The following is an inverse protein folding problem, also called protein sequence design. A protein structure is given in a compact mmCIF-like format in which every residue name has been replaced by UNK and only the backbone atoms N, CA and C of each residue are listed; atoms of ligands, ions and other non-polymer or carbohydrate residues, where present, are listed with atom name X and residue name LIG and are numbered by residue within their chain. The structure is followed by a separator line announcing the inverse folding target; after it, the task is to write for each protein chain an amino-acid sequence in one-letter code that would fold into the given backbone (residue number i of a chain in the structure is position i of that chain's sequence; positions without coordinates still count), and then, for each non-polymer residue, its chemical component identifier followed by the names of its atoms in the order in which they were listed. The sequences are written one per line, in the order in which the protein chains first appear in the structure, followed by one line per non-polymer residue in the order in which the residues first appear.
data_IF_775585038368
#
_entry.id   IF_775585038368
#
_cell.length_a   1.000
_cell.length_b   1.000
_cell.length_c   1.000
_cell.angle_alpha   90.00
_cell.angle_beta   90.00
_cell.angle_gamma   90.00
#
_symmetry.space_group_name_H-M   'P 1'
#
loop_
_entity.id
_entity.type
_entity.pdbx_description
1 polymer ?
#
# COMPACT_ATOMS: atom_id res chain seq x y z
N UNK A 1 -7.55 10.60 -6.41
CA UNK A 1 -6.32 10.52 -6.01
C UNK A 1 -5.17 11.42 -6.08
N UNK A 2 -5.10 12.88 -6.76
CA UNK A 2 -4.25 13.24 -6.89
C UNK A 2 -4.01 15.24 -5.92
N UNK A 3 -3.78 14.77 -4.29
CA UNK A 3 -3.30 15.78 -3.89
C UNK A 3 -2.04 15.40 -3.64
N UNK A 4 -1.25 16.96 -3.67
CA UNK A 4 -0.42 17.09 -3.92
C UNK A 4 0.66 16.62 -2.66
N UNK A 5 1.52 16.24 -2.32
CA UNK A 5 2.52 15.24 -1.60
C UNK A 5 2.47 13.79 -0.71
N UNK A 6 1.37 13.18 -1.87
CA UNK A 6 1.03 11.60 -1.25
C UNK A 6 2.02 10.60 -2.20
N UNK A 7 2.63 10.28 -1.53
CA UNK A 7 3.15 8.95 -2.15
C UNK A 7 3.21 8.02 -2.23
N UNK A 8 2.02 7.41 -1.44
CA UNK A 8 1.26 6.29 -2.04
C UNK A 8 -0.45 5.97 -1.42
N UNK A 9 -0.62 4.84 -2.07
CA UNK A 9 -2.18 5.04 -2.28
C UNK A 9 -2.44 3.36 -1.84
N UNK A 10 -3.26 2.93 -0.56
CA UNK A 10 -4.14 1.86 -1.07
C UNK A 10 -5.34 1.64 -0.84
N UNK A 11 -6.02 0.42 -1.40
CA UNK A 11 -7.21 0.38 -1.92
C UNK A 11 -7.29 -0.33 -1.51
N UNK A 12 -8.38 -0.68 -0.47
CA UNK A 12 -9.01 -1.97 0.22
C UNK A 12 -10.16 -2.24 -0.56
N UNK A 13 -10.01 -3.30 -1.43
CA UNK A 13 -11.46 -4.10 -1.89
C UNK A 13 -11.70 -4.91 -0.75
N UNK A 14 -12.81 -4.89 0.15
CA UNK A 14 -12.90 -5.75 1.16
C UNK A 14 -14.23 -6.93 0.77
N UNK A 15 -14.74 -6.90 -0.68
CA UNK A 15 -15.88 -7.72 -0.89
C UNK A 15 -14.50 -9.28 -1.41
N UNK A 16 -13.81 -8.33 -2.22
CA UNK A 16 -12.73 -9.52 -2.96
C UNK A 16 -11.50 -9.84 -2.05
N UNK A 17 -11.67 -9.44 -0.81
CA UNK A 17 -10.64 -9.39 0.41
C UNK A 17 -9.21 -9.08 -0.69
N UNK A 18 -9.30 -8.27 -1.37
CA UNK A 18 -7.32 -7.51 -2.30
C UNK A 18 -7.21 -6.43 -1.56
N UNK A 19 -5.89 -6.07 -1.97
CA UNK A 19 -5.32 -4.64 -1.73
C UNK A 19 -4.54 -4.45 -3.21
N UNK A 20 -5.21 -3.43 -3.45
CA UNK A 20 -3.84 -2.50 -4.32
C UNK A 20 -3.04 -1.77 -3.75
N UNK A 21 -2.03 -1.44 -4.41
CA UNK A 21 -0.87 -0.96 -3.46
C UNK A 21 -0.01 -0.04 -4.92
N UNK A 22 -0.49 1.44 -5.02
CA UNK A 22 -0.06 2.57 -5.73
C UNK A 22 1.24 2.80 -5.52
N UNK A 23 2.12 3.05 -5.75
CA UNK A 23 3.47 3.92 -5.23
C UNK A 23 3.50 4.78 -6.40
N UNK A 24 3.76 5.99 -6.13
CA UNK A 24 4.10 7.14 -7.34
C UNK A 24 5.63 7.33 -7.04
N UNK A 25 5.83 6.89 -8.73
CA UNK A 25 7.01 6.42 -9.02
C UNK A 25 6.99 7.35 -10.33
N UNK A 26 8.27 8.90 -9.99
CA UNK A 26 8.41 9.95 -10.79
C UNK A 26 6.97 10.66 -11.02
N UNK A 27 6.37 10.68 -11.59
CA UNK A 27 5.24 11.50 -12.15
C UNK A 27 3.66 10.45 -11.80
N UNK A 28 3.81 9.37 -11.78
CA UNK A 28 2.60 8.65 -12.02
C UNK A 28 2.63 7.56 -10.74
N UNK A 29 1.26 7.26 -10.68
CA UNK A 29 0.97 5.66 -9.50
C UNK A 29 0.98 4.64 -10.67
N UNK A 30 2.32 3.58 -10.01
CA UNK A 30 2.46 2.09 -10.49
C UNK A 30 1.75 1.37 -9.59
N UNK A 31 1.51 0.53 -10.02
CA UNK A 31 1.15 -0.71 -9.12
C UNK A 31 2.39 -1.43 -9.16
N UNK A 32 2.53 -1.53 -7.19
CA UNK A 32 3.55 -2.31 -6.58
C UNK A 32 2.46 -4.05 -6.28
N UNK A 33 3.38 -4.63 -6.55
CA UNK A 33 3.36 -6.16 -5.90
C UNK A 33 3.27 -6.15 -4.71
N UNK A 34 2.32 -6.63 -3.75
CA UNK A 34 1.91 -7.23 -2.76
C UNK A 34 2.81 -8.09 -2.14
N UNK A 35 4.14 -8.27 -1.84
CA UNK A 35 4.85 -9.27 -1.47
C UNK A 35 4.26 -10.24 -0.31
N UNK A 36 4.13 -11.46 -0.07
CA UNK A 36 3.64 -12.60 0.90
C UNK A 36 2.89 -11.98 1.55
N UNK A 37 1.66 -11.00 1.35
CA UNK A 37 0.74 -10.86 2.42
C UNK A 37 1.11 -9.82 3.16
N UNK A 38 2.37 -9.05 2.79
CA UNK A 38 2.80 -8.19 3.83
C UNK A 38 2.95 -6.54 3.01
N UNK A 39 2.62 -5.34 3.34
CA UNK A 39 2.95 -4.27 2.49
C UNK A 39 3.94 -3.82 3.57
N UNK A 40 5.19 -2.79 3.38
CA UNK A 40 5.81 -2.57 4.05
C UNK A 40 6.17 -0.99 3.16
N UNK A 41 5.74 0.09 3.88
CA UNK A 41 5.87 1.76 3.60
C UNK A 41 7.07 2.04 4.69
N UNK A 42 8.28 2.67 3.84
CA UNK A 42 9.42 3.16 4.27
C UNK A 42 8.88 4.93 4.39
N UNK A 43 8.63 5.46 5.78
CA UNK A 43 7.95 6.94 5.77
C UNK A 43 9.50 7.96 6.23
N UNK A 44 10.46 7.22 6.68
CA UNK A 44 11.90 7.46 6.30
C UNK A 44 12.71 6.41 7.00
N UNK A 45 14.07 6.73 6.59
CA UNK A 45 15.24 5.69 7.23
C UNK A 45 14.98 4.68 8.20
N UNK A 46 14.67 5.48 9.17
CA UNK A 46 14.06 4.80 10.44
C UNK A 46 12.56 4.11 11.08
N UNK A 47 11.73 4.97 10.39
CA UNK A 47 9.94 4.75 10.43
C UNK A 47 9.25 3.80 8.93
N UNK A 48 9.02 2.79 9.44
CA UNK A 48 7.99 1.76 8.57
C UNK A 48 6.69 1.41 9.04
N UNK A 49 5.74 1.38 8.27
CA UNK A 49 4.40 0.95 8.33
C UNK A 49 4.66 -0.76 7.94
N UNK A 50 4.24 -1.79 8.52
CA UNK A 50 4.56 -2.69 7.84
C UNK A 50 2.57 -3.29 8.00
N UNK A 51 2.12 -3.37 7.02
CA UNK A 51 0.70 -3.96 6.56
C UNK A 51 0.74 -5.33 6.48
N UNK A 52 -0.26 -6.23 7.20
CA UNK A 52 -0.59 -7.59 7.27
C UNK A 52 -1.86 -7.97 6.85
N UNK A 53 -1.88 -8.82 5.47
CA UNK A 53 -3.01 -8.51 5.35
C UNK A 53 -3.94 -9.85 6.21
N UNK A 54 -4.19 -10.38 6.54
CA UNK A 54 -4.37 -11.35 7.57
C UNK A 54 -4.89 -10.09 8.97
N UNK A 55 -4.83 -9.34 9.36
CA UNK A 55 -5.25 -8.30 10.29
C UNK A 55 -5.93 -7.09 8.94
N UNK A 56 -5.91 -7.01 8.21
CA UNK A 56 -7.04 -6.10 7.44
C UNK A 56 -8.38 -6.86 7.40
N UNK A 57 -7.96 -8.49 6.64
CA UNK A 57 -9.40 -9.20 6.46
C UNK A 57 -9.80 -9.93 7.24
N UNK A 58 -9.58 -9.65 8.82
CA UNK A 58 -9.32 -10.73 10.06
C UNK A 58 -10.74 -11.81 9.72
N UNK A 59 -9.80 -12.89 9.17
CA UNK A 59 -10.90 -14.42 8.86
C UNK A 59 -11.00 -14.81 10.62
#
# INVERSE_FOLDING_TARGET
YQQQGVHWYLIIDAEKKAIEFLELDHDQFVERPTSNGKINLSLDGDCRIELTMERIFSM
#
